data_IF_040570029180
#
_entry.id   IF_040570029180
#
_cell.length_a   1.000
_cell.length_b   1.000
_cell.length_c   1.000
_cell.angle_alpha   90.00
_cell.angle_beta   90.00
_cell.angle_gamma   90.00
#
_symmetry.space_group_name_H-M   'P 1'
#
loop_
_entity.id
_entity.type
_entity.pdbx_description
1 polymer ?
#
# COMPACT_ATOMS: atom_id res chain seq x y z
N UNK A 1 23.24 13.39 -10.48
CA UNK A 1 21.66 13.64 -9.94
C UNK A 1 22.22 12.82 -8.54
N UNK A 2 21.66 13.19 -7.54
CA UNK A 2 21.66 12.47 -6.20
C UNK A 2 20.69 11.68 -6.23
N UNK A 3 20.52 10.10 -6.07
CA UNK A 3 19.71 9.63 -6.21
C UNK A 3 18.91 9.67 -4.27
N UNK A 4 17.95 10.26 -4.29
CA UNK A 4 17.10 10.71 -3.15
C UNK A 4 16.41 9.26 -2.77
N UNK A 5 17.14 8.36 -1.69
CA UNK A 5 16.97 7.09 -1.04
C UNK A 5 15.79 7.86 -0.12
N UNK A 6 14.48 6.73 -0.74
CA UNK A 6 13.35 7.13 0.22
C UNK A 6 13.08 6.58 1.60
N UNK A 7 13.32 7.50 2.68
CA UNK A 7 13.26 6.73 3.76
C UNK A 7 12.41 5.43 4.08
N UNK A 8 13.40 4.41 4.43
CA UNK A 8 12.67 2.89 4.68
C UNK A 8 11.41 3.05 5.49
N UNK A 9 10.32 1.84 4.99
CA UNK A 9 8.76 2.09 5.53
C UNK A 9 9.08 1.84 6.81
N UNK A 10 8.15 2.59 7.83
CA UNK A 10 7.76 2.76 8.69
C UNK A 10 7.02 1.29 9.38
N UNK A 11 6.11 0.60 8.72
CA UNK A 11 5.89 -0.69 8.99
C UNK A 11 5.78 -1.62 7.74
N UNK A 12 5.98 -3.09 7.36
CA UNK A 12 5.51 -3.64 6.38
C UNK A 12 4.69 -5.16 7.00
N UNK A 13 3.57 -5.39 5.96
CA UNK A 13 2.93 -6.15 6.42
C UNK A 13 3.61 -7.31 4.66
N UNK A 14 3.45 -8.79 5.09
CA UNK A 14 3.67 -9.57 4.24
C UNK A 14 2.75 -10.57 4.22
N UNK A 15 2.49 -11.07 2.68
CA UNK A 15 1.14 -12.34 2.88
C UNK A 15 1.57 -13.24 1.45
N UNK A 16 1.26 -14.12 1.01
CA UNK A 16 1.25 -15.11 0.32
C UNK A 16 1.18 -14.01 -1.10
N UNK A 17 2.07 -14.28 -1.98
CA UNK A 17 2.14 -13.73 -3.30
C UNK A 17 1.29 -13.54 -3.85
N UNK A 18 0.38 -12.39 -4.60
CA UNK A 18 -0.74 -12.47 -5.31
C UNK A 18 -0.66 -11.53 -6.32
N UNK A 19 -1.23 -11.79 -7.96
CA UNK A 19 -1.26 -11.26 -9.27
C UNK A 19 -2.30 -10.24 -9.10
N UNK A 20 -1.86 -8.57 -8.89
CA UNK A 20 -2.53 -7.57 -9.16
C UNK A 20 -2.69 -6.94 -10.27
N UNK A 21 -3.33 -6.33 -10.72
CA UNK A 21 -3.18 -5.49 -11.95
C UNK A 21 -2.80 -3.77 -11.48
N UNK A 22 -1.91 -3.48 -11.80
CA UNK A 22 -1.95 -2.02 -11.63
C UNK A 22 -1.46 -1.04 -13.17
N UNK A 23 -2.42 -0.24 -12.87
CA UNK A 23 -2.24 0.69 -14.34
C UNK A 23 -1.20 2.08 -14.00
N UNK A 24 -0.22 1.70 -15.08
CA UNK A 24 0.96 2.22 -15.67
C UNK A 24 0.72 3.87 -16.08
N UNK A 25 1.15 5.17 -15.45
CA UNK A 25 1.37 6.49 -16.20
C UNK A 25 1.06 6.54 -17.24
N UNK A 26 0.97 5.36 -18.44
CA UNK A 26 1.12 5.27 -19.66
C UNK A 26 -0.27 5.08 -20.24
N UNK A 27 -1.13 4.72 -18.81
CA UNK A 27 -2.81 3.75 -18.89
C UNK A 27 -2.51 2.50 -19.34
N UNK A 28 -1.46 1.84 -19.37
CA UNK A 28 -1.51 0.41 -19.92
C UNK A 28 -1.31 -0.65 -18.64
N UNK A 29 -2.46 -1.56 -18.44
CA UNK A 29 -1.95 -2.51 -17.00
C UNK A 29 -1.37 -3.16 -17.27
N UNK A 30 -0.67 -3.67 -16.46
CA UNK A 30 0.55 -4.29 -16.22
C UNK A 30 0.05 -5.53 -14.77
N UNK A 31 -0.04 -6.92 -15.14
CA UNK A 31 0.61 -7.95 -13.90
C UNK A 31 1.32 -7.93 -13.16
N UNK A 32 1.21 -7.52 -11.70
CA UNK A 32 2.60 -7.84 -10.74
C UNK A 32 2.31 -8.92 -9.53
N UNK A 33 3.30 -9.21 -9.69
CA UNK A 33 3.43 -10.27 -7.82
C UNK A 33 3.70 -9.20 -6.86
N UNK A 34 2.34 -9.59 -5.89
CA UNK A 34 2.16 -8.21 -4.99
C UNK A 34 2.91 -9.59 -3.73
N UNK A 35 3.51 -9.09 -3.05
CA UNK A 35 3.57 -9.61 -1.40
C UNK A 35 3.80 -9.31 -0.63
N UNK A 36 3.55 -8.13 -0.35
CA UNK A 36 3.74 -7.48 0.70
C UNK A 36 3.38 -5.93 0.58
N UNK A 37 2.93 -4.85 1.91
CA UNK A 37 2.45 -3.68 1.91
C UNK A 37 3.25 -2.98 2.96
N UNK A 38 3.77 -1.79 2.22
CA UNK A 38 4.62 -0.91 2.71
C UNK A 38 4.03 0.20 3.55
N UNK A 39 4.18 0.17 4.82
CA UNK A 39 3.43 1.72 5.10
C UNK A 39 4.58 2.85 5.41
N UNK A 40 4.75 3.87 5.34
CA UNK A 40 5.31 4.74 4.92
C UNK A 40 5.00 6.43 5.62
N UNK A 41 5.00 6.11 7.09
CA UNK A 41 4.48 7.50 7.59
C UNK A 41 5.17 8.65 7.90
N UNK A 42 5.19 9.59 6.94
CA UNK A 42 6.11 11.16 7.40
C UNK A 42 4.77 12.39 7.63
N UNK A 43 5.29 13.41 8.68
CA UNK A 43 4.40 14.58 8.76
C UNK A 43 2.92 14.60 8.44
N UNK A 44 2.57 13.68 9.85
CA UNK A 44 1.17 13.60 9.67
C UNK A 44 -0.01 12.62 8.85
N UNK A 45 0.97 11.44 7.73
CA UNK A 45 0.28 11.08 6.87
C UNK A 45 0.60 9.73 6.60
N UNK A 46 0.39 8.79 6.17
CA UNK A 46 0.81 7.69 6.11
C UNK A 46 -0.05 6.95 4.96
N UNK A 47 1.73 6.63 4.07
CA UNK A 47 1.25 6.35 2.38
C UNK A 47 1.09 4.50 2.86
N UNK A 48 0.11 4.00 2.04
CA UNK A 48 -0.08 2.50 1.26
C UNK A 48 0.64 2.31 0.35
N UNK A 49 1.82 1.27 -0.05
CA UNK A 49 2.34 1.02 -1.21
C UNK A 49 2.35 -0.43 -1.34
N UNK A 50 1.98 -1.42 -2.55
CA UNK A 50 2.16 -2.28 -2.81
C UNK A 50 4.00 -2.77 -2.81
N UNK A 51 4.47 -3.94 -2.52
CA UNK A 51 5.48 -4.45 -2.75
C UNK A 51 5.55 -5.42 -3.82
N UNK A 52 6.52 -5.53 -4.97
CA UNK A 52 7.02 -6.74 -6.17
C UNK A 52 8.14 -5.51 -6.24
N UNK A 53 8.67 -5.95 -7.16
CA UNK A 53 9.85 -6.02 -8.27
C UNK A 53 9.66 -4.45 -9.03
N UNK A 54 8.33 -3.66 -8.69
CA UNK A 54 8.19 -2.59 -9.51
C UNK A 54 7.45 -1.71 -8.50
N UNK A 55 7.26 -2.19 -7.34
CA UNK A 55 7.23 -0.68 -6.27
C UNK A 55 7.14 1.10 -6.51
N UNK A 56 8.39 0.79 -7.46
CA UNK A 56 8.95 2.07 -7.64
C UNK A 56 8.19 3.20 -8.72
N UNK A 57 7.36 2.20 -9.91
CA UNK A 57 6.91 2.30 -11.08
C UNK A 57 4.89 2.36 -10.39
N UNK A 58 4.69 1.55 -9.64
CA UNK A 58 2.94 2.11 -9.13
C UNK A 58 2.44 3.43 -8.61
N UNK A 59 1.90 4.04 -9.29
CA UNK A 59 1.10 5.35 -9.01
C UNK A 59 -0.02 4.99 -7.78
N UNK A 60 -0.03 3.75 -7.46
CA UNK A 60 -1.22 3.71 -6.71
C UNK A 60 -0.66 4.18 -5.07
N UNK A 61 -0.39 5.25 -4.90
CA UNK A 61 -0.29 5.16 -3.55
C UNK A 61 -1.78 6.09 -3.01
N UNK A 62 -1.88 4.97 -1.43
CA UNK A 62 -2.88 5.49 -1.40
C UNK A 62 -2.12 6.18 0.31
N UNK A 63 -2.90 7.79 0.31
CA UNK A 63 -2.39 8.87 1.29
C UNK A 63 -3.75 8.81 2.63
N UNK A 64 -3.44 8.28 3.17
CA UNK A 64 -4.00 8.15 4.90
C UNK A 64 -3.91 9.22 6.18
N UNK A 65 -4.64 9.48 6.74
CA UNK A 65 -4.28 10.47 7.79
C UNK A 65 -3.09 9.59 8.74
N UNK A 66 -2.21 10.24 9.21
CA UNK A 66 -1.81 9.01 10.70
C UNK A 66 -1.94 9.12 11.64
N UNK A 67 -3.56 9.88 11.84
CA UNK A 67 -4.34 10.03 13.36
C UNK A 67 -4.40 8.63 14.15
N UNK A 68 -4.16 8.42 14.95
CA UNK A 68 -4.42 6.99 15.50
C UNK A 68 -5.60 6.59 15.48
N UNK A 69 -7.00 7.55 16.01
CA UNK A 69 -8.40 7.13 15.91
C UNK A 69 -8.92 6.78 14.84
N UNK A 70 -8.42 8.05 13.62
CA UNK A 70 -8.86 7.54 12.28
C UNK A 70 -8.15 6.08 12.01
N UNK A 71 -6.86 5.58 12.20
CA UNK A 71 -6.32 4.34 12.32
C UNK A 71 -7.15 2.81 12.64
N UNK A 72 -7.24 3.45 13.97
CA UNK A 72 -8.17 2.44 14.96
C UNK A 72 -9.61 2.21 13.78
N UNK A 73 -10.23 3.31 13.47
CA UNK A 73 -11.84 3.11 12.68
C UNK A 73 -11.46 2.42 11.73
N UNK A 74 -10.76 2.49 10.48
CA UNK A 74 -10.36 2.05 9.37
C UNK A 74 -10.20 0.32 9.32
N UNK A 75 -9.43 0.44 10.61
CA UNK A 75 -9.36 -1.52 10.65
C UNK A 75 -10.03 -1.83 11.21
N UNK A 76 -11.09 -1.70 12.15
CA UNK A 76 -12.59 -2.18 12.17
C UNK A 76 -13.51 -1.94 11.12
N UNK A 77 -13.37 -1.39 10.46
CA UNK A 77 -13.98 -0.89 8.95
C UNK A 77 -13.67 -2.28 8.08
N UNK A 78 -12.47 -2.17 8.01
CA UNK A 78 -11.70 -3.33 7.28
C UNK A 78 -12.25 -4.81 7.41
N UNK A 79 -12.08 -4.70 9.24
CA UNK A 79 -12.39 -6.34 9.63
C UNK A 79 -13.93 -6.66 9.47
N UNK A 80 -14.90 -5.87 8.79
CA UNK A 80 -16.05 -5.91 9.22
C UNK A 80 -16.20 -6.12 7.72
N UNK A 81 -15.41 -5.35 6.37
CA UNK A 81 -15.96 -5.99 5.55
C UNK A 81 -15.29 -7.18 4.74
N UNK A 82 -14.23 -7.60 5.51
CA UNK A 82 -13.75 -9.04 5.21
C UNK A 82 -14.66 -10.35 5.99
N UNK A 83 -15.46 -10.01 7.03
CA UNK A 83 -16.69 -10.66 7.73
C UNK A 83 -17.54 -10.84 6.61
N UNK A 84 -17.21 -9.45 5.84
CA UNK A 84 -19.28 -9.94 4.55
C UNK A 84 -18.38 -10.69 3.86
N UNK A 85 -17.44 -10.79 3.23
CA UNK A 85 -16.74 -10.95 1.83
C UNK A 85 -16.43 -12.65 1.99
N UNK A 86 -16.82 -13.30 3.01
CA UNK A 86 -16.75 -15.04 3.79
C UNK A 86 -18.12 -15.14 3.95
N UNK A 87 -18.89 -14.55 3.39
CA UNK A 87 -20.44 -14.87 2.97
C UNK A 87 -20.65 -15.31 1.59
#
# INVERSE_FOLDING_TARGET
MASKKKAPPSFVIKFEPMQVSIERRTKQKKWVDADSLYFRTNDGVTRIQYAGEIAEEAYNEIQMPSDPEFLRYLAKKLKALAKKLEK
#
